data_IF_647595395514
#
_entry.id   IF_647595395514
#
_cell.length_a   1.000
_cell.length_b   1.000
_cell.length_c   1.000
_cell.angle_alpha   90.00
_cell.angle_beta   90.00
_cell.angle_gamma   90.00
#
_symmetry.space_group_name_H-M   'P 1'
#
loop_
_entity.id
_entity.type
_entity.pdbx_description
1 polymer ?
#
# COMPACT_ATOMS: atom_id res chain seq x y z
N UNK A 1 -23.83 -9.12 6.23
CA UNK A 1 -22.84 -10.29 5.67
C UNK A 1 -22.23 -11.26 6.84
N UNK A 2 -21.58 -12.52 6.12
CA UNK A 2 -21.08 -13.39 7.43
C UNK A 2 -19.60 -13.20 7.59
N UNK A 3 -19.38 -12.46 9.25
CA UNK A 3 -18.38 -12.34 9.88
C UNK A 3 -16.95 -13.50 9.71
N UNK A 4 -16.69 -13.15 8.58
CA UNK A 4 -15.42 -14.50 8.31
C UNK A 4 -14.90 -14.90 9.83
N UNK A 5 -15.02 -16.01 10.55
CA UNK A 5 -14.34 -16.63 11.26
C UNK A 5 -12.58 -17.11 11.23
N UNK A 6 -11.98 -16.04 10.92
CA UNK A 6 -11.02 -16.48 10.85
C UNK A 6 -9.65 -17.33 11.69
N UNK A 7 -10.76 -17.41 12.76
CA UNK A 7 -10.04 -18.69 13.86
C UNK A 7 -10.02 -20.11 13.11
N UNK A 8 -11.45 -20.58 12.35
CA UNK A 8 -11.82 -21.27 11.69
C UNK A 8 -10.70 -21.59 10.51
N UNK A 9 -10.34 -19.99 9.93
CA UNK A 9 -9.28 -20.67 8.58
C UNK A 9 -8.05 -21.02 9.31
N UNK A 10 -7.63 -20.44 10.34
CA UNK A 10 -6.12 -21.39 11.17
C UNK A 10 -6.44 -22.47 11.17
N UNK A 11 -7.60 -22.87 11.97
CA UNK A 11 -7.85 -24.04 12.31
C UNK A 11 -8.34 -25.33 11.16
N UNK A 12 -8.50 -24.78 9.91
CA UNK A 12 -8.64 -26.09 8.84
C UNK A 12 -7.75 -25.59 7.66
N UNK A 13 -7.03 -25.17 7.89
CA UNK A 13 -5.69 -25.02 6.59
C UNK A 13 -4.66 -25.66 7.11
N UNK A 14 -4.07 -25.65 5.76
CA UNK A 14 -2.42 -26.69 6.02
C UNK A 14 -1.79 -25.47 6.83
N UNK A 15 -2.07 -24.24 7.30
CA UNK A 15 -1.02 -23.14 7.86
C UNK A 15 -1.21 -23.24 9.22
N UNK A 16 -1.74 -24.27 10.07
CA UNK A 16 -2.16 -24.91 11.07
C UNK A 16 -1.01 -24.77 12.28
N UNK A 17 0.62 -24.92 11.53
CA UNK A 17 1.48 -25.08 12.10
C UNK A 17 2.38 -24.29 11.56
N UNK A 18 2.22 -22.70 11.65
CA UNK A 18 3.82 -21.59 10.59
C UNK A 18 4.53 -21.59 11.65
N UNK A 19 5.55 -22.35 11.54
CA UNK A 19 6.97 -22.31 11.99
C UNK A 19 7.47 -20.64 11.87
N UNK A 20 8.00 -19.90 12.92
CA UNK A 20 8.50 -18.76 12.74
C UNK A 20 10.49 -19.16 13.02
N UNK A 21 10.53 -20.58 13.51
CA UNK A 21 12.15 -20.55 13.29
C UNK A 21 13.11 -20.08 12.39
N UNK A 22 14.14 -19.68 12.92
CA UNK A 22 14.92 -18.49 11.95
C UNK A 22 14.72 -17.04 11.40
N UNK A 23 13.17 -16.73 12.16
CA UNK A 23 12.97 -15.46 11.59
C UNK A 23 13.12 -14.72 13.32
N UNK A 24 13.89 -13.36 13.05
CA UNK A 24 14.08 -12.44 13.73
C UNK A 24 13.06 -12.34 14.56
N UNK A 25 13.00 -12.12 15.74
CA UNK A 25 11.59 -12.11 16.66
C UNK A 25 11.27 -10.95 16.58
N UNK A 26 11.72 -9.63 16.57
CA UNK A 26 12.14 -8.08 16.77
C UNK A 26 11.53 -8.42 14.78
N UNK A 27 12.05 -8.33 13.97
CA UNK A 27 11.40 -8.30 12.10
C UNK A 27 10.03 -8.92 12.74
N UNK A 28 9.52 -10.21 13.19
CA UNK A 28 8.96 -10.37 12.56
C UNK A 28 6.97 -9.53 13.58
N UNK A 29 7.64 -8.99 14.62
CA UNK A 29 6.70 -8.01 15.44
C UNK A 29 6.77 -7.02 14.37
N UNK A 30 7.64 -6.38 13.64
CA UNK A 30 7.45 -5.00 12.72
C UNK A 30 6.36 -5.50 11.56
N UNK A 31 7.37 -7.07 10.55
CA UNK A 31 6.06 -6.77 9.98
C UNK A 31 4.67 -6.90 10.31
N UNK A 32 4.27 -7.92 11.38
CA UNK A 32 3.06 -8.31 11.53
C UNK A 32 2.22 -6.85 12.32
N UNK A 33 3.15 -5.83 12.85
CA UNK A 33 2.40 -4.89 13.07
C UNK A 33 2.37 -3.48 11.82
N UNK A 34 2.92 -3.82 10.92
CA UNK A 34 2.82 -2.79 10.01
C UNK A 34 1.37 -3.79 9.05
N UNK A 35 1.28 -4.92 8.81
CA UNK A 35 0.31 -5.50 8.42
C UNK A 35 -1.03 -5.36 8.74
N UNK A 36 -0.99 -5.72 10.48
CA UNK A 36 -2.38 -4.94 11.23
C UNK A 36 -2.64 -3.26 10.91
N UNK A 37 -1.68 -2.78 10.88
CA UNK A 37 -1.69 -0.93 10.76
C UNK A 37 -2.82 -1.18 9.09
N UNK A 38 -1.96 -1.54 8.20
CA UNK A 38 -3.13 -1.53 6.58
C UNK A 38 -3.93 -2.44 6.90
N UNK A 39 -4.15 -3.67 7.13
CA UNK A 39 -5.41 -3.81 7.06
C UNK A 39 -6.52 -3.37 8.43
N UNK A 40 -6.34 -2.47 9.15
CA UNK A 40 -7.03 -1.71 10.04
C UNK A 40 -7.17 -0.77 8.96
N UNK A 41 -6.61 0.05 8.17
CA UNK A 41 -6.72 1.11 7.52
C UNK A 41 -7.33 0.71 6.65
N UNK A 42 -7.65 -0.56 5.71
CA UNK A 42 -8.53 -1.03 4.60
C UNK A 42 -9.91 -1.33 5.49
N UNK A 43 -9.57 -1.71 6.25
CA UNK A 43 -11.20 -2.02 6.89
C UNK A 43 -12.28 -1.05 7.62
N UNK A 44 -11.13 0.57 8.11
CA UNK A 44 -11.94 1.60 7.90
C UNK A 44 -12.22 2.37 7.00
N UNK A 45 -11.51 2.12 5.57
CA UNK A 45 -12.05 2.77 4.44
C UNK A 45 -13.16 1.79 3.95
N UNK A 46 -12.86 0.51 4.06
CA UNK A 46 -14.53 -0.12 4.04
C UNK A 46 -15.41 0.03 4.30
N UNK A 47 -15.26 0.54 5.82
CA UNK A 47 -16.70 0.66 6.54
C UNK A 47 -17.78 2.14 6.24
N UNK A 48 -16.73 3.52 5.85
CA UNK A 48 -16.73 4.52 5.03
C UNK A 48 -17.44 4.73 3.91
N UNK A 49 -16.94 3.35 3.17
CA UNK A 49 -17.06 3.66 1.75
C UNK A 49 -18.80 3.48 1.16
N UNK A 50 -19.15 2.57 2.18
CA UNK A 50 -20.54 2.67 1.63
C UNK A 50 -21.91 3.23 2.37
N UNK A 51 -21.77 4.21 3.68
CA UNK A 51 -22.87 4.62 3.94
C UNK A 51 -22.90 5.62 3.89
N UNK A 52 -21.86 6.53 3.65
CA UNK A 52 -21.60 8.06 3.85
C UNK A 52 -22.18 8.68 2.14
N UNK A 53 -21.41 7.65 0.92
CA UNK A 53 -21.32 8.19 -0.14
C UNK A 53 -20.93 9.55 -0.33
N UNK A 54 -19.85 10.05 0.35
CA UNK A 54 -18.83 11.08 0.52
C UNK A 54 -17.47 10.63 -0.51
N UNK A 55 -17.02 9.01 -0.19
CA UNK A 55 -15.96 8.42 -1.07
C UNK A 55 -16.50 8.04 -3.00
N UNK A 56 -16.27 9.31 -3.84
CA UNK A 56 -17.07 8.76 -4.53
C UNK A 56 -16.40 8.18 -5.71
N UNK A 57 -14.77 7.89 -5.27
CA UNK A 57 -13.94 7.24 -6.23
C UNK A 57 -14.10 5.81 -6.22
N UNK A 58 -13.82 5.40 -7.17
CA UNK A 58 -13.91 3.76 -7.12
C UNK A 58 -12.71 3.19 -6.27
N UNK A 59 -12.94 2.03 -5.34
CA UNK A 59 -11.44 1.95 -4.12
C UNK A 59 -11.51 0.77 -4.44
N UNK A 60 -10.17 0.32 -4.90
CA UNK A 60 -9.31 -0.55 -4.73
C UNK A 60 -8.68 -1.44 -3.79
N UNK A 61 -9.20 -1.96 -2.55
CA UNK A 61 -8.22 -2.64 -1.67
C UNK A 61 -7.59 -3.67 -1.60
N UNK A 62 -6.52 -3.52 -0.84
CA UNK A 62 -5.32 -4.50 -0.65
C UNK A 62 -5.65 -5.50 0.27
N UNK A 63 -6.57 -5.78 0.75
CA UNK A 63 -6.98 -6.76 1.70
C UNK A 63 -6.34 -8.28 1.55
N UNK A 64 -5.95 -8.40 2.10
CA UNK A 64 -5.41 -10.15 2.03
C UNK A 64 -3.85 -10.18 0.95
N UNK A 65 -3.17 -8.90 0.52
CA UNK A 65 -2.24 -8.92 0.44
C UNK A 65 -1.06 -7.66 0.81
N UNK A 66 -1.35 -7.84 2.19
CA UNK A 66 -0.75 -7.26 3.33
C UNK A 66 0.81 -7.16 3.18
N UNK A 67 1.23 -8.24 3.10
CA UNK A 67 2.85 -9.09 3.34
C UNK A 67 4.00 -8.32 2.28
N UNK A 68 3.19 -8.00 1.46
CA UNK A 68 4.31 -7.16 0.41
C UNK A 68 4.32 -6.31 0.39
N UNK A 69 3.68 -5.04 0.87
CA UNK A 69 3.60 -4.14 1.20
C UNK A 69 4.46 -3.82 2.78
N UNK A 70 4.10 -4.69 4.00
CA UNK A 70 4.90 -4.94 4.82
C UNK A 70 6.82 -5.43 4.92
N UNK A 71 7.12 -6.20 3.83
CA UNK A 71 8.38 -6.20 3.56
C UNK A 71 8.61 -5.78 2.91
N UNK A 72 8.10 -5.04 1.79
CA UNK A 72 9.07 -3.32 1.14
C UNK A 72 8.86 -2.58 2.24
N UNK A 73 8.32 -1.98 2.87
CA UNK A 73 8.50 -0.98 4.05
C UNK A 73 9.45 -1.11 4.94
N UNK A 74 10.08 -2.48 5.06
CA UNK A 74 11.12 -2.94 6.17
C UNK A 74 12.40 -2.65 5.56
N UNK A 75 12.36 -2.79 3.92
CA UNK A 75 13.77 -2.84 3.26
C UNK A 75 13.95 -1.76 2.08
N UNK A 76 12.43 -0.62 2.04
CA UNK A 76 12.92 0.39 1.16
C UNK A 76 13.65 1.30 2.33
N UNK A 77 14.63 1.95 1.32
CA UNK A 77 15.08 3.36 1.64
C UNK A 77 14.32 4.94 1.37
N UNK A 78 14.59 5.57 2.30
CA UNK A 78 13.65 6.99 1.99
C UNK A 78 13.75 7.42 0.57
N UNK A 79 15.15 7.52 -0.25
CA UNK A 79 15.76 7.70 -1.85
C UNK A 79 14.97 6.82 -2.23
N UNK A 80 14.13 5.68 -2.73
CA UNK A 80 14.02 4.03 -3.35
C UNK A 80 13.05 5.23 -3.58
N UNK A 81 12.86 4.80 -5.27
CA UNK A 81 11.19 5.30 -5.98
C UNK A 81 10.35 3.90 -6.09
N UNK A 82 9.07 3.88 -5.85
CA UNK A 82 8.27 2.68 -5.80
C UNK A 82 7.61 3.20 -6.61
N UNK A 83 7.24 2.33 -7.70
CA UNK A 83 5.90 2.51 -8.63
C UNK A 83 5.20 1.10 -8.50
N UNK A 84 4.00 1.23 -8.21
CA UNK A 84 2.79 0.71 -8.35
C UNK A 84 1.65 0.74 -9.09
N UNK A 85 0.66 -0.12 -8.38
CA UNK A 85 -0.48 -0.41 -9.44
C UNK A 85 -1.73 0.12 -8.37
N UNK A 86 -2.91 -0.38 -9.19
CA UNK A 86 -4.55 0.24 -8.53
C UNK A 86 -5.06 -0.09 -7.23
N UNK A 87 -4.25 -1.36 -6.51
CA UNK A 87 -3.75 -1.38 -5.35
C UNK A 87 -3.12 -1.21 -4.33
N UNK A 88 -2.89 0.49 -4.79
CA UNK A 88 -1.74 1.14 -4.04
C UNK A 88 -1.44 1.39 -2.38
N UNK A 89 -2.22 1.32 -1.56
CA UNK A 89 -2.96 2.00 -0.19
C UNK A 89 -1.84 1.22 0.45
N UNK A 90 -1.00 -0.11 0.33
CA UNK A 90 -0.07 -0.84 1.06
C UNK A 90 1.10 0.13 1.00
N UNK A 91 1.30 0.05 -0.49
CA UNK A 91 2.71 0.84 -0.55
C UNK A 91 2.76 2.04 -0.76
N UNK A 92 1.55 3.10 -0.95
CA UNK A 92 1.55 4.40 -0.21
C UNK A 92 1.99 4.47 1.02
N UNK A 93 1.33 3.38 2.04
CA UNK A 93 1.84 3.59 3.66
C UNK A 93 3.35 3.01 3.69
N UNK A 94 4.17 1.69 2.75
CA UNK A 94 5.21 1.20 3.09
C UNK A 94 6.02 2.33 2.77
N UNK A 95 5.62 3.27 1.67
CA UNK A 95 6.73 4.62 1.40
C UNK A 95 6.78 5.19 2.82
N UNK A 96 5.86 5.12 4.03
CA UNK A 96 5.53 6.10 5.04
C UNK A 96 4.87 7.25 4.18
N UNK A 97 4.25 7.23 3.56
CA UNK A 97 3.08 8.82 3.07
C UNK A 97 2.35 8.52 4.28
N UNK A 98 1.86 9.66 4.57
CA UNK A 98 0.38 9.98 5.71
C UNK A 98 -0.64 9.54 5.38
N UNK A 99 -1.43 8.54 6.26
CA UNK A 99 -2.68 7.62 6.38
C UNK A 99 -3.70 9.40 6.28
N UNK A 100 -3.55 10.15 7.17
CA UNK A 100 -4.70 11.39 6.92
C UNK A 100 -4.53 11.65 5.71
N UNK A 101 -3.74 11.75 4.92
CA UNK A 101 -3.32 12.50 3.20
C UNK A 101 -4.49 11.28 2.46
N UNK A 102 -3.84 10.11 2.39
CA UNK A 102 -4.78 9.41 2.18
C UNK A 102 -6.22 9.03 1.53
N UNK A 103 -6.80 9.32 3.68
CA UNK A 103 -8.21 9.22 4.04
C UNK A 103 -8.57 10.67 2.82
N UNK A 104 -8.23 11.70 3.26
CA UNK A 104 -8.35 13.05 2.77
C UNK A 104 -8.61 12.86 1.31
N UNK A 105 -7.94 12.30 0.51
CA UNK A 105 -7.29 11.84 -1.12
C UNK A 105 -8.95 10.98 -1.34
N UNK A 106 -9.30 9.90 -0.75
CA UNK A 106 -10.52 8.87 -0.80
C UNK A 106 -11.43 10.14 -0.85
N UNK A 107 -11.81 10.84 0.01
CA UNK A 107 -12.97 12.19 -0.04
C UNK A 107 -12.90 13.37 -1.06
N UNK A 108 -11.97 13.45 -2.02
CA UNK A 108 -11.85 14.30 -2.54
C UNK A 108 -11.04 15.57 -1.89
N UNK A 109 -11.04 15.88 -1.25
CA UNK A 109 -10.67 16.88 -0.46
C UNK A 109 -8.95 17.44 -0.97
N UNK A 110 -8.78 18.46 -1.06
CA UNK A 110 -8.11 19.11 -1.31
C UNK A 110 -6.05 19.50 -0.86
N UNK A 111 -6.53 18.89 0.69
CA UNK A 111 -5.42 18.29 1.64
C UNK A 111 -5.27 16.91 1.39
N UNK A 112 -5.54 16.12 0.76
CA UNK A 112 -5.37 14.70 0.11
C UNK A 112 -3.63 15.04 -0.63
N UNK A 113 -3.50 13.70 -0.78
CA UNK A 113 -2.27 13.46 -1.42
C UNK A 113 -1.75 14.18 -2.81
N UNK A 114 -2.91 14.19 -3.32
CA UNK A 114 -2.66 14.70 -4.95
C UNK A 114 -4.11 15.71 -4.98
N UNK A 115 -4.49 16.35 -3.74
CA UNK A 115 -5.23 17.59 -3.82
C UNK A 115 -6.65 16.87 -4.22
N UNK A 116 -7.30 15.80 -3.79
CA UNK A 116 -8.60 15.52 -4.38
C UNK A 116 -8.75 14.74 -5.18
N UNK A 117 -8.16 14.59 -6.17
CA UNK A 117 -8.19 14.29 -7.59
C UNK A 117 -7.61 12.81 -8.59
N UNK A 118 -6.84 12.30 -7.41
CA UNK A 118 -5.87 11.28 -7.79
C UNK A 118 -6.91 9.93 -7.46
N UNK A 119 -7.89 10.13 -6.27
CA UNK A 119 -8.61 9.05 -5.45
C UNK A 119 -7.79 7.95 -5.42
N UNK A 120 -8.21 6.70 -5.56
CA UNK A 120 -7.81 5.46 -4.41
C UNK A 120 -6.78 4.64 -5.71
N UNK A 121 -7.08 4.81 -7.25
CA UNK A 121 -6.28 4.05 -8.07
C UNK A 121 -4.78 4.91 -8.50
N UNK A 122 -4.75 6.00 -8.67
CA UNK A 122 -3.82 7.33 -8.73
C UNK A 122 -3.05 7.70 -8.34
N UNK A 123 -3.24 7.51 -6.47
CA UNK A 123 -2.48 8.23 -5.55
C UNK A 123 -0.93 7.81 -5.75
N UNK A 124 -0.83 8.60 -4.99
CA UNK A 124 0.94 9.28 -5.56
C UNK A 124 1.32 10.38 -4.15
N UNK A 125 2.96 9.96 -4.01
CA UNK A 125 3.33 10.86 -2.68
C UNK A 125 4.76 11.58 -3.24
N UNK A 126 4.75 11.87 -4.00
CA UNK A 126 6.48 12.53 -4.68
C UNK A 126 7.45 13.11 -3.54
N UNK A 127 7.02 13.27 -2.44
CA UNK A 127 7.69 13.90 -0.98
C UNK A 127 8.30 12.49 -0.74
N UNK A 128 7.74 11.40 -0.93
CA UNK A 128 8.27 9.98 -0.68
C UNK A 128 8.52 8.95 -1.63
N UNK A 129 8.45 9.41 -2.92
CA UNK A 129 9.32 8.82 -4.18
C UNK A 129 8.28 7.73 -4.42
N UNK A 130 6.72 8.13 -3.80
CA UNK A 130 6.06 7.17 -4.30
C UNK A 130 4.98 7.75 -5.52
N UNK A 131 5.07 6.59 -6.44
CA UNK A 131 3.74 6.50 -7.50
C UNK A 131 2.82 5.56 -7.41
N UNK A 132 1.68 6.17 -7.95
CA UNK A 132 0.83 4.90 -8.50
C UNK A 132 0.34 4.84 -9.90
N UNK A 133 -0.58 4.22 -10.68
CA UNK A 133 -1.82 4.23 -11.56
C UNK A 133 -2.65 3.21 -11.93
N UNK A 134 -3.58 3.39 -12.43
CA UNK A 134 -4.76 2.77 -12.64
C UNK A 134 -4.45 1.97 -13.56
N UNK A 135 -3.65 2.15 -15.13
CA UNK A 135 -3.33 0.98 -15.72
C UNK A 135 -2.47 -0.01 -15.82
N UNK A 136 -3.11 -1.15 -15.52
CA UNK A 136 -1.97 -2.53 -15.31
C UNK A 136 -0.83 -2.38 -16.71
N UNK A 137 0.61 -2.60 -15.77
CA UNK A 137 1.57 -2.76 -16.53
C UNK A 137 2.04 -1.03 -16.95
N UNK A 138 0.92 -0.04 -16.61
CA UNK A 138 1.55 1.45 -17.46
C UNK A 138 2.35 1.92 -16.16
N UNK A 139 2.83 1.74 -14.94
CA UNK A 139 3.85 1.77 -13.87
C UNK A 139 5.36 1.47 -14.30
N UNK A 140 5.44 0.10 -15.37
CA UNK A 140 6.41 -0.08 -15.40
C UNK A 140 7.42 0.18 -16.34
N UNK A 141 6.27 0.92 -17.53
CA UNK A 141 7.32 1.29 -18.26
C UNK A 141 7.53 2.88 -17.85
N UNK A 142 6.68 3.51 -17.15
CA UNK A 142 7.91 5.04 -16.35
C UNK A 142 8.67 4.47 -15.55
N UNK A 143 8.13 3.22 -14.65
CA UNK A 143 9.71 2.79 -14.04
C UNK A 143 10.90 2.41 -14.39
N UNK A 144 11.00 2.22 -15.81
CA UNK A 144 12.15 1.57 -16.83
C UNK A 144 12.31 2.87 -17.12
N UNK A 145 11.92 3.62 -17.72
CA UNK A 145 12.23 5.45 -17.75
C UNK A 145 13.27 5.85 -16.84
N UNK A 146 12.72 6.21 -15.56
CA UNK A 146 13.11 6.48 -14.08
C UNK A 146 14.65 5.96 -14.13
N UNK A 147 14.39 4.41 -14.17
CA UNK A 147 16.06 3.91 -13.71
C UNK A 147 16.58 4.06 -14.76
N UNK A 148 16.54 4.06 -16.28
CA UNK A 148 16.95 4.25 -17.27
C UNK A 148 18.07 6.23 -17.05
N UNK A 149 17.36 6.87 -16.61
CA UNK A 149 17.29 8.48 -16.26
C UNK A 149 18.65 7.97 -14.76
N UNK A 150 18.61 7.54 -13.94
CA UNK A 150 19.34 7.10 -13.16
C UNK A 150 20.75 6.88 -13.42
N UNK A 151 20.66 5.45 -14.34
CA UNK A 151 21.84 4.47 -14.87
C UNK A 151 22.81 5.94 -16.13
N UNK A 152 22.31 6.68 -16.50
CA UNK A 152 22.17 7.99 -17.65
C UNK A 152 23.40 8.87 -16.47
N UNK A 153 22.27 9.22 -15.61
CA UNK A 153 23.37 10.28 -14.52
C UNK A 153 24.80 9.84 -13.75
N UNK A 154 24.38 8.24 -13.37
CA UNK A 154 25.60 7.89 -12.93
C UNK A 154 26.96 7.94 -14.15
N UNK A 155 26.53 7.75 -15.12
CA UNK A 155 27.64 7.66 -16.12
C UNK A 155 28.37 8.33 -16.68
N UNK A 156 27.73 9.34 -16.03
CA UNK A 156 27.89 11.75 -16.60
C UNK A 156 28.88 12.23 -15.38
N UNK A 157 28.63 11.44 -13.97
CA UNK A 157 29.62 12.13 -13.02
C UNK A 157 30.64 11.19 -12.98
#
# INVERSE_FOLDING_TARGET
>A
MNKINHKKILETGKYKKISLNGINKKLAVELYTFMLKLRLCEEAIEKEYHPADEIRCPVHFCSGEEAVPASLNNILESRDYLFSHHRSHGYYLAKNAPMKKLFAELYGKVTGANSGIAGSQDISYPKNNFFSGAILSGATAIALGVAMNFEMKSKNN
#
